data_IF_368396058586
#
_entry.id   IF_368396058586
#
_cell.length_a   1.000
_cell.length_b   1.000
_cell.length_c   1.000
_cell.angle_alpha   90.00
_cell.angle_beta   90.00
_cell.angle_gamma   90.00
#
_symmetry.space_group_name_H-M   'P 1'
#
loop_
_entity.id
_entity.type
_entity.pdbx_description
1 polymer ?
#
# COMPACT_ATOMS: atom_id res chain seq x y z
N UNK A 1 -6.20 -12.06 -38.78
CA UNK A 1 -6.08 -12.70 -37.32
C UNK A 1 -4.73 -12.09 -36.77
N UNK A 2 -3.80 -12.70 -37.02
CA UNK A 2 -2.56 -13.05 -36.54
C UNK A 2 -1.77 -11.67 -36.55
N UNK A 3 -1.98 -10.55 -37.07
CA UNK A 3 -2.05 -9.47 -37.15
C UNK A 3 -2.06 -8.34 -35.81
N UNK A 4 -3.48 -8.64 -35.76
CA UNK A 4 -4.16 -7.86 -34.42
C UNK A 4 -3.38 -8.23 -33.30
N UNK A 5 -3.37 -9.78 -32.99
CA UNK A 5 -2.95 -10.02 -31.97
C UNK A 5 -1.82 -10.09 -31.62
N UNK A 6 -1.27 -9.81 -32.67
CA UNK A 6 0.64 -8.72 -32.53
C UNK A 6 0.58 -7.30 -31.59
N UNK A 7 -0.07 -6.48 -32.68
CA UNK A 7 -0.24 -5.27 -31.85
C UNK A 7 -0.86 -5.14 -30.44
N UNK A 8 -1.58 -5.85 -30.26
CA UNK A 8 -2.16 -5.66 -29.02
C UNK A 8 -1.13 -6.25 -27.95
N UNK A 9 -0.56 -7.32 -28.32
CA UNK A 9 0.82 -7.85 -27.53
C UNK A 9 1.79 -6.44 -27.49
N UNK A 10 2.22 -5.69 -27.94
CA UNK A 10 2.79 -4.83 -28.44
C UNK A 10 2.87 -3.40 -27.57
N UNK A 11 1.36 -3.05 -27.64
CA UNK A 11 0.53 -2.17 -26.74
C UNK A 11 0.42 -2.79 -25.14
N UNK A 12 0.36 -3.79 -24.74
CA UNK A 12 0.03 -4.36 -23.60
C UNK A 12 1.70 -4.24 -22.96
N UNK A 13 2.76 -4.47 -23.58
CA UNK A 13 4.12 -4.46 -23.33
C UNK A 13 4.57 -3.01 -23.04
N UNK A 14 4.23 -2.04 -24.10
CA UNK A 14 4.57 -0.64 -23.51
C UNK A 14 3.88 -0.36 -23.03
N UNK A 15 2.58 -0.52 -22.01
CA UNK A 15 1.79 -0.22 -21.01
C UNK A 15 2.79 -0.77 -19.97
N UNK A 16 2.95 -2.06 -19.70
CA UNK A 16 3.83 -2.45 -18.72
C UNK A 16 5.33 -2.09 -18.85
N UNK A 17 5.96 -1.40 -19.71
CA UNK A 17 7.38 -0.64 -19.71
C UNK A 17 7.29 1.12 -19.28
N UNK A 18 6.07 1.41 -19.71
CA UNK A 18 5.43 2.67 -19.60
C UNK A 18 5.38 2.75 -17.90
N UNK A 19 4.49 1.77 -16.81
CA UNK A 19 4.03 1.85 -15.70
C UNK A 19 5.51 1.74 -14.95
N UNK A 20 6.22 0.68 -15.06
CA UNK A 20 7.19 0.44 -14.84
C UNK A 20 8.44 1.40 -14.33
N UNK A 21 8.74 2.21 -15.40
CA UNK A 21 9.48 3.26 -15.41
C UNK A 21 8.67 4.22 -14.59
N UNK A 22 7.53 4.69 -15.22
CA UNK A 22 6.99 5.66 -14.27
C UNK A 22 7.51 5.38 -13.06
N UNK A 23 6.67 4.45 -12.44
CA UNK A 23 7.21 4.21 -10.73
C UNK A 23 7.66 3.77 -10.13
N UNK A 24 9.19 2.97 -10.61
CA UNK A 24 10.21 2.81 -10.36
C UNK A 24 11.13 4.14 -10.39
N UNK A 25 11.01 5.57 -10.94
CA UNK A 25 11.63 6.72 -11.25
C UNK A 25 10.58 7.30 -10.09
N UNK A 26 9.18 7.80 -9.51
CA UNK A 26 8.66 8.30 -8.81
C UNK A 26 8.82 7.35 -7.38
N UNK A 27 9.31 6.35 -7.20
CA UNK A 27 9.65 5.15 -6.08
C UNK A 27 10.85 6.23 -5.61
N UNK A 28 11.69 5.68 -6.87
CA UNK A 28 13.18 6.47 -6.20
C UNK A 28 13.45 7.80 -6.21
N UNK A 29 12.74 8.64 -6.73
CA UNK A 29 12.70 9.63 -6.49
C UNK A 29 12.17 10.35 -4.70
N UNK A 30 11.01 9.22 -4.29
CA UNK A 30 10.87 9.30 -2.67
C UNK A 30 11.90 9.02 -2.04
N UNK A 31 12.95 8.07 -2.39
CA UNK A 31 13.85 7.90 -1.44
C UNK A 31 15.27 8.57 -1.00
N UNK A 32 15.59 9.62 -2.57
CA UNK A 32 16.42 10.21 -2.82
C UNK A 32 16.23 11.44 -2.38
N UNK A 33 15.25 11.50 -1.49
CA UNK A 33 14.81 13.10 -1.26
C UNK A 33 14.23 14.16 -2.17
N UNK A 34 13.93 13.96 -3.25
CA UNK A 34 13.78 14.87 -4.65
C UNK A 34 12.01 14.94 -4.11
N UNK A 35 10.96 13.97 -3.36
CA UNK A 35 9.41 14.41 -3.81
C UNK A 35 8.77 14.54 -2.48
N UNK A 36 9.26 14.35 -1.21
CA UNK A 36 8.92 14.58 -0.16
C UNK A 36 9.90 15.78 0.71
N UNK A 37 9.11 16.25 1.65
CA UNK A 37 9.80 17.74 2.55
C UNK A 37 9.88 18.68 1.67
N UNK A 38 11.12 19.70 1.90
CA UNK A 38 11.66 20.98 1.32
C UNK A 38 10.58 21.95 2.10
N UNK A 39 10.44 22.16 2.97
CA UNK A 39 10.17 23.59 3.66
C UNK A 39 11.31 24.44 4.09
N UNK A 40 10.99 25.76 3.31
CA UNK A 40 11.68 26.90 2.98
C UNK A 40 11.82 26.86 4.71
N UNK A 41 12.98 27.78 5.67
CA UNK A 41 12.83 28.82 6.81
C UNK A 41 11.64 29.54 6.75
N UNK A 42 11.58 30.11 5.69
CA UNK A 42 10.15 30.93 6.02
C UNK A 42 8.79 30.01 6.03
N UNK A 43 8.81 29.44 5.41
CA UNK A 43 7.52 27.96 6.24
C UNK A 43 7.75 27.35 7.13
N UNK A 44 8.84 27.38 7.33
CA UNK A 44 9.14 26.51 9.24
C UNK A 44 8.94 27.58 9.60
N UNK A 45 9.17 28.72 9.06
CA UNK A 45 8.45 29.67 10.58
C UNK A 45 6.94 30.08 10.87
N UNK A 46 6.16 29.55 9.70
CA UNK A 46 4.93 30.02 9.83
C UNK A 46 3.93 28.78 10.46
N UNK A 47 3.19 29.73 10.81
CA UNK A 47 1.86 28.42 11.65
C UNK A 47 0.99 27.69 11.02
N UNK A 48 1.28 26.03 11.94
CA UNK A 48 0.59 25.94 10.40
C UNK A 48 -0.66 25.70 9.99
N UNK A 49 -1.44 26.42 10.93
CA UNK A 49 -2.69 26.97 10.09
C UNK A 49 -2.64 27.70 9.33
N UNK A 50 -1.49 28.37 8.97
CA UNK A 50 -1.63 28.95 7.60
C UNK A 50 -0.43 28.84 6.22
N UNK A 51 -0.02 27.26 6.75
CA UNK A 51 0.41 26.49 5.79
C UNK A 51 -0.91 26.34 4.79
N UNK A 52 -0.25 25.97 3.90
CA UNK A 52 -0.59 25.41 2.57
C UNK A 52 -1.01 23.68 2.77
N UNK A 53 -2.04 22.72 3.16
CA UNK A 53 -2.53 21.56 3.15
C UNK A 53 -1.50 20.28 2.34
N UNK A 54 -0.83 21.12 0.87
CA UNK A 54 0.45 20.38 0.73
C UNK A 54 1.38 20.03 1.18
N UNK A 55 1.99 21.55 1.58
CA UNK A 55 3.24 21.65 2.54
C UNK A 55 3.43 20.80 3.71
N UNK A 56 2.54 20.67 4.46
CA UNK A 56 1.91 20.03 5.55
C UNK A 56 1.74 18.14 5.08
N UNK A 57 0.95 18.15 4.19
CA UNK A 57 1.61 16.74 4.03
C UNK A 57 2.57 16.45 3.45
N UNK A 58 3.11 16.85 2.70
CA UNK A 58 4.34 16.75 1.90
C UNK A 58 5.93 16.76 3.33
N UNK A 59 5.53 17.64 4.03
CA UNK A 59 5.99 17.43 5.22
C UNK A 59 6.16 16.09 5.88
N UNK A 60 4.48 15.42 6.58
CA UNK A 60 4.48 14.61 7.35
C UNK A 60 5.03 13.14 6.22
N UNK A 61 5.10 13.52 5.21
CA UNK A 61 5.08 12.18 3.71
C UNK A 61 6.73 11.89 3.98
N UNK A 62 8.04 12.96 4.18
CA UNK A 62 9.31 12.83 4.14
C UNK A 62 9.36 12.11 5.68
N UNK A 63 8.44 11.74 6.70
CA UNK A 63 8.75 11.15 7.88
C UNK A 63 9.31 9.67 7.64
N UNK A 64 10.12 8.55 8.44
CA UNK A 64 9.83 7.20 8.24
C UNK A 64 8.71 6.81 9.14
N UNK A 65 8.19 5.44 9.12
CA UNK A 65 8.35 4.72 7.82
C UNK A 65 7.60 4.67 6.55
N UNK A 66 7.13 5.77 6.56
CA UNK A 66 6.01 5.70 5.60
C UNK A 66 6.84 6.28 3.95
N UNK A 67 7.83 7.02 4.12
CA UNK A 67 8.63 7.60 3.15
C UNK A 67 9.05 6.31 2.17
N UNK A 68 10.06 5.21 3.32
CA UNK A 68 10.28 4.44 2.52
C UNK A 68 9.30 3.27 2.48
N UNK A 69 8.44 3.23 3.01
CA UNK A 69 7.43 2.18 2.81
C UNK A 69 6.53 2.50 1.13
N UNK A 70 6.01 3.59 0.90
CA UNK A 70 5.89 4.13 -0.16
C UNK A 70 6.69 3.95 -1.65
N UNK A 71 8.05 4.32 -1.00
CA UNK A 71 8.98 4.20 -2.37
C UNK A 71 9.10 3.07 -2.45
N UNK A 72 9.48 1.82 -1.95
CA UNK A 72 10.03 0.65 -2.07
C UNK A 72 8.86 -0.56 -2.47
N UNK A 73 7.49 -0.17 -2.17
CA UNK A 73 6.42 -1.12 -2.60
C UNK A 73 5.74 -0.17 -4.18
N UNK A 74 6.29 1.01 -4.50
CA UNK A 74 6.06 1.31 -5.71
C UNK A 74 7.34 0.51 -6.62
N UNK A 75 8.48 0.48 -6.33
CA UNK A 75 9.39 0.07 -7.01
C UNK A 75 9.50 -1.44 -6.93
N UNK A 76 9.23 -1.86 -6.12
CA UNK A 76 8.69 -3.48 -5.90
C UNK A 76 7.63 -3.69 -6.76
N UNK A 77 6.55 -3.71 -6.91
CA UNK A 77 5.38 -3.46 -7.76
C UNK A 77 6.10 -3.65 -9.56
N UNK A 78 6.45 -1.95 -9.51
CA UNK A 78 7.24 -1.98 -10.94
C UNK A 78 7.66 -2.98 -11.12
N UNK A 79 8.94 -3.38 -10.97
CA UNK A 79 9.65 -4.47 -11.38
C UNK A 79 8.96 -5.84 -11.77
N UNK A 80 8.11 -6.39 -10.65
CA UNK A 80 7.29 -7.26 -11.03
C UNK A 80 6.74 -7.00 -12.45
N UNK A 81 6.24 -6.04 -12.59
CA UNK A 81 5.71 -5.77 -14.07
C UNK A 81 6.50 -6.37 -15.13
N UNK A 82 7.50 -5.58 -15.19
CA UNK A 82 8.89 -6.76 -16.14
C UNK A 82 8.93 -8.03 -16.38
N UNK A 83 8.47 -8.26 -15.49
CA UNK A 83 8.65 -10.40 -15.21
C UNK A 83 7.44 -10.47 -15.63
N UNK A 84 7.59 -11.64 -16.65
CA UNK A 84 6.38 -12.35 -17.20
C UNK A 84 5.49 -13.15 -15.94
N UNK A 85 6.05 -13.44 -15.25
CA UNK A 85 5.69 -14.24 -14.22
C UNK A 85 4.87 -13.40 -13.21
N UNK A 86 5.19 -12.50 -12.65
CA UNK A 86 5.15 -11.51 -11.88
C UNK A 86 4.33 -10.86 -11.99
N UNK A 87 3.96 -10.57 -13.09
CA UNK A 87 3.45 -9.44 -13.67
C UNK A 87 1.75 -8.92 -13.31
N UNK A 88 1.18 -10.12 -13.47
CA UNK A 88 -0.53 -9.63 -12.79
C UNK A 88 -0.26 -9.68 -11.41
N UNK A 89 0.78 -10.05 -10.26
CA UNK A 89 0.67 -9.54 -8.38
C UNK A 89 1.21 -8.29 -8.71
N UNK A 90 2.42 -7.87 -9.74
CA UNK A 90 2.69 -6.20 -9.65
C UNK A 90 1.53 -5.46 -10.13
N UNK A 91 0.98 -5.75 -10.86
CA UNK A 91 -0.42 -5.00 -11.12
C UNK A 91 -1.28 -4.55 -9.96
N UNK A 92 -1.72 -5.93 -9.48
CA UNK A 92 -2.63 -5.80 -8.63
C UNK A 92 -2.29 -5.17 -6.89
N UNK A 93 -1.03 -4.97 -6.78
CA UNK A 93 0.05 -4.86 -6.23
C UNK A 93 -0.32 -3.18 -6.12
N UNK A 94 0.16 -2.44 -7.53
CA UNK A 94 0.83 -1.57 -8.06
C UNK A 94 -0.81 -0.75 -8.18
N UNK A 95 -1.96 -0.77 -7.93
CA UNK A 95 -3.50 -0.96 -8.43
C UNK A 95 -3.74 -0.06 -7.44
N UNK A 96 -3.68 -0.73 -5.62
CA UNK A 96 -4.15 0.21 -4.21
C UNK A 96 -3.37 1.46 -3.99
N UNK A 97 -1.54 1.24 -4.54
CA UNK A 97 -0.59 1.53 -4.22
C UNK A 97 -1.29 3.54 -5.19
N UNK A 98 -1.11 3.18 -6.31
CA UNK A 98 -1.57 4.65 -7.37
C UNK A 98 -3.12 5.09 -7.08
N UNK A 99 -3.89 4.44 -6.60
CA UNK A 99 -5.34 4.71 -6.23
C UNK A 99 -5.25 5.38 -4.98
N UNK A 100 -4.34 5.28 -3.61
CA UNK A 100 -3.80 5.83 -2.33
C UNK A 100 -3.11 7.18 -3.15
N UNK A 101 -2.14 7.11 -3.74
CA UNK A 101 -1.54 8.17 -4.03
C UNK A 101 -2.35 9.15 -5.07
N UNK A 102 -4.04 8.59 -5.73
CA UNK A 102 -4.46 9.68 -6.65
C UNK A 102 -5.37 10.67 -5.71
N UNK A 103 -6.03 9.52 -4.32
CA UNK A 103 -6.67 10.11 -3.47
C UNK A 103 -6.07 11.45 -2.48
N UNK A 104 -4.71 11.04 -2.46
CA UNK A 104 -3.81 11.90 -1.14
C UNK A 104 -3.83 13.34 -2.18
N UNK A 105 -3.61 12.92 -3.64
CA UNK A 105 -3.21 14.10 -4.50
C UNK A 105 -4.15 15.13 -4.97
N UNK A 106 -5.73 14.11 -4.82
CA UNK A 106 -7.36 15.40 -4.81
C UNK A 106 -7.17 15.90 -3.65
N UNK A 107 -6.82 15.13 -2.58
CA UNK A 107 -6.79 15.85 -1.32
C UNK A 107 -5.77 17.06 -0.89
N UNK A 108 -4.79 17.04 -1.30
CA UNK A 108 -3.77 17.96 -1.24
C UNK A 108 -3.03 19.08 -2.04
N UNK A 109 -3.51 18.64 -3.49
CA UNK A 109 -2.74 19.74 -4.44
C UNK A 109 -3.32 20.95 -4.33
N UNK A 110 -2.74 21.63 -5.08
CA UNK A 110 -3.30 23.25 -5.48
C UNK A 110 -4.07 22.73 -7.18
N UNK A 111 -5.28 23.23 -7.21
CA UNK A 111 -6.03 22.97 -9.08
C UNK A 111 -5.31 22.68 -9.52
N UNK A 112 -4.25 23.62 -10.34
CA UNK A 112 -3.43 23.11 -11.17
C UNK A 112 -2.81 22.17 -11.50
N UNK A 113 -2.21 21.27 -10.53
CA UNK A 113 -1.76 20.10 -10.06
C UNK A 113 -2.42 19.15 -9.89
N UNK A 114 -3.70 19.40 -9.14
CA UNK A 114 -4.62 18.62 -9.21
C UNK A 114 -5.36 17.49 -10.24
N UNK A 115 -5.77 18.72 -11.32
CA UNK A 115 -6.31 18.15 -12.39
C UNK A 115 -5.27 17.52 -13.12
N UNK A 116 -4.35 17.80 -13.27
CA UNK A 116 -3.10 17.48 -14.15
C UNK A 116 -2.86 15.68 -13.83
N UNK A 117 -2.85 15.91 -12.26
CA UNK A 117 -2.56 14.06 -11.48
C UNK A 117 -3.38 13.86 -11.40
N UNK A 118 -4.39 13.75 -11.17
CA UNK A 118 -6.40 13.29 -11.75
C UNK A 118 -6.24 12.84 -12.51
N UNK A 119 -6.21 13.28 -13.74
CA UNK A 119 -6.00 12.79 -14.94
C UNK A 119 -4.75 11.84 -15.48
N UNK A 120 -3.80 12.24 -15.24
CA UNK A 120 -2.44 11.04 -15.16
C UNK A 120 -2.80 9.65 -14.69
N UNK A 121 -2.98 9.76 -13.23
CA UNK A 121 -3.13 8.51 -12.15
C UNK A 121 -4.26 7.55 -12.33
N UNK A 122 -5.11 8.49 -12.78
CA UNK A 122 -6.51 7.19 -12.96
C UNK A 122 -6.08 6.98 -14.54
N UNK A 123 -5.51 7.57 -15.79
CA UNK A 123 -4.87 6.91 -16.72
C UNK A 123 -4.19 5.68 -16.40
N UNK A 124 -3.25 6.06 -15.83
CA UNK A 124 -2.25 4.53 -15.17
C UNK A 124 -3.27 3.72 -14.47
N UNK A 125 -4.35 3.86 -13.59
CA UNK A 125 -5.47 2.90 -12.92
C UNK A 125 -6.01 2.09 -14.10
N UNK A 126 -6.29 2.58 -15.20
CA UNK A 126 -7.62 2.29 -16.45
C UNK A 126 -6.46 1.38 -17.47
N UNK A 127 -4.76 1.85 -17.23
CA UNK A 127 -4.05 0.93 -17.92
C UNK A 127 -3.52 -0.54 -17.30
N UNK A 128 -3.68 -0.19 -15.87
CA UNK A 128 -3.87 -1.50 -14.59
C UNK A 128 -4.45 -2.00 -15.40
N UNK A 129 -5.91 -1.62 -15.14
CA UNK A 129 -7.30 -2.53 -15.66
C UNK A 129 -7.05 -3.08 -16.75
N UNK A 130 -6.93 -2.40 -17.68
CA UNK A 130 -6.56 -3.04 -19.50
C UNK A 130 -5.66 -4.25 -19.51
N UNK A 131 -4.46 -4.26 -18.50
CA UNK A 131 -3.73 -5.22 -18.27
C UNK A 131 -4.47 -6.33 -17.93
N UNK A 132 -4.74 -6.18 -16.68
CA UNK A 132 -5.88 -6.99 -15.83
C UNK A 132 -6.71 -8.19 -16.56
N UNK A 133 -7.25 -6.78 -17.27
CA UNK A 133 -8.36 -7.35 -18.41
C UNK A 133 -7.73 -8.36 -20.25
N UNK A 134 -6.64 -7.68 -20.40
CA UNK A 134 -5.82 -8.89 -21.14
C UNK A 134 -5.26 -9.88 -20.84
N UNK A 135 -4.80 -9.94 -19.47
CA UNK A 135 -4.45 -11.64 -18.85
C UNK A 135 -6.01 -11.88 -17.95
N UNK A 136 -7.19 -11.61 -18.22
CA UNK A 136 -8.12 -12.48 -17.39
C UNK A 136 -8.52 -13.93 -17.47
N UNK A 137 -8.07 -14.30 -18.58
CA UNK A 137 -8.16 -15.68 -18.91
C UNK A 137 -6.99 -16.77 -18.37
N UNK A 138 -5.74 -16.00 -17.41
CA UNK A 138 -5.58 -16.24 -16.37
C UNK A 138 -5.70 -16.26 -15.39
N UNK A 139 -6.28 -15.21 -15.04
CA UNK A 139 -6.95 -15.17 -13.56
C UNK A 139 -8.27 -16.11 -13.10
N UNK A 140 -8.80 -16.45 -14.30
CA UNK A 140 -9.95 -17.60 -14.32
C UNK A 140 -10.06 -18.67 -13.34
N UNK A 141 -8.59 -19.27 -13.61
CA UNK A 141 -8.14 -20.58 -12.23
C UNK A 141 -8.41 -20.09 -11.04
N UNK A 142 -7.05 -19.11 -11.01
CA UNK A 142 -6.80 -18.53 -9.46
C UNK A 142 -8.42 -17.82 -9.06
N UNK A 143 -8.91 -17.15 -9.95
CA UNK A 143 -10.52 -16.87 -9.00
C UNK A 143 -11.34 -18.80 -8.94
N UNK A 144 -11.33 -19.42 -9.46
CA UNK A 144 -12.14 -20.46 -9.21
C UNK A 144 -11.66 -20.99 -8.03
N UNK A 145 -10.32 -21.64 -7.80
CA UNK A 145 -9.44 -21.89 -6.65
C UNK A 145 -9.89 -20.95 -4.92
N UNK A 146 -10.01 -19.74 -5.59
CA UNK A 146 -10.52 -18.59 -4.38
C UNK A 146 -12.01 -18.85 -4.24
N UNK A 147 -12.73 -19.29 -4.77
CA UNK A 147 -14.10 -19.26 -4.69
C UNK A 147 -14.49 -20.47 -4.11
N UNK A 148 -13.64 -21.50 -4.41
CA UNK A 148 -13.60 -22.98 -4.16
C UNK A 148 -13.51 -23.22 -2.88
N UNK A 149 -12.45 -22.29 -2.25
CA UNK A 149 -12.52 -22.55 -0.36
C UNK A 149 -13.37 -23.11 0.19
N UNK A 150 -13.46 -24.22 0.69
CA UNK A 150 -13.94 -24.72 1.09
C UNK A 150 -14.38 -24.08 2.52
N UNK A 151 -15.59 -23.71 2.79
CA UNK A 151 -15.96 -22.83 3.71
C UNK A 151 -15.61 -23.73 5.35
N UNK A 152 -15.09 -23.20 5.97
CA UNK A 152 -14.25 -23.67 7.73
C UNK A 152 -15.95 -24.69 7.84
N UNK A 153 -15.38 -26.06 8.03
CA UNK A 153 -16.01 -27.12 8.13
C UNK A 153 -16.66 -27.12 9.66
N UNK A 154 -17.65 -26.80 9.37
CA UNK A 154 -19.16 -26.45 10.40
C UNK A 154 -19.90 -28.09 10.98
N UNK A 155 -18.48 -29.11 11.10
CA UNK A 155 -19.06 -30.01 11.41
C UNK A 155 -19.69 -29.86 12.86
N UNK A 156 -21.23 -29.91 13.22
CA UNK A 156 -21.67 -30.16 14.59
C UNK A 156 -21.09 -29.22 15.39
N UNK A 157 -21.02 -27.63 15.91
CA UNK A 157 -21.21 -27.20 16.27
C UNK A 157 -22.19 -27.40 17.70
N UNK A 158 -21.88 -27.90 19.04
CA UNK A 158 -22.45 -27.97 19.74
C UNK A 158 -22.74 -26.79 20.36
N UNK A 159 -23.01 -26.27 21.55
CA UNK A 159 -23.10 -24.50 22.27
C UNK A 159 -21.73 -24.26 22.43
N UNK A 160 -21.14 -25.05 23.15
CA UNK A 160 -19.47 -24.97 23.35
C UNK A 160 -18.90 -24.23 22.52
N UNK A 161 -19.01 -24.88 21.25
CA UNK A 161 -17.77 -23.97 20.31
C UNK A 161 -18.05 -22.29 20.05
N UNK A 162 -19.82 -22.42 20.52
CA UNK A 162 -19.74 -20.94 20.59
C UNK A 162 -18.87 -19.91 22.11
N UNK A 163 -19.74 -20.78 22.60
CA UNK A 163 -18.58 -19.91 24.45
C UNK A 163 -17.13 -19.64 24.38
N UNK A 164 -15.96 -20.99 23.23
CA UNK A 164 -15.07 -20.91 23.22
C UNK A 164 -14.51 -19.42 22.10
N UNK A 165 -15.33 -19.62 21.52
CA UNK A 165 -15.66 -17.96 20.38
C UNK A 165 -15.10 -16.49 21.36
N UNK A 166 -16.36 -16.86 22.62
CA UNK A 166 -16.45 -15.61 23.01
C UNK A 166 -15.11 -15.42 24.23
N UNK A 167 -14.26 -16.65 24.32
CA UNK A 167 -13.31 -16.37 25.38
C UNK A 167 -12.03 -16.24 24.15
N UNK A 168 -12.14 -16.95 23.00
CA UNK A 168 -10.90 -16.63 22.44
C UNK A 168 -10.75 -15.15 21.11
N UNK A 169 -11.74 -14.37 21.24
CA UNK A 169 -11.71 -12.90 20.72
C UNK A 169 -11.11 -12.59 21.77
N UNK A 170 -11.17 -12.13 23.01
CA UNK A 170 -10.29 -11.26 24.07
C UNK A 170 -8.68 -11.71 23.90
N UNK A 171 -8.56 -12.92 23.94
CA UNK A 171 -7.55 -13.92 23.83
C UNK A 171 -6.29 -13.66 22.89
N UNK A 172 -7.72 -13.44 21.85
CA UNK A 172 -6.68 -12.67 20.60
C UNK A 172 -6.27 -11.52 20.45
N UNK A 173 -7.29 -10.79 20.91
CA UNK A 173 -7.09 -9.30 21.26
C UNK A 173 -5.39 -9.00 22.17
N UNK A 174 -5.78 -10.10 23.30
CA UNK A 174 -4.58 -9.09 24.53
C UNK A 174 -3.16 -9.78 24.07
N UNK A 175 -3.59 -11.01 23.18
CA UNK A 175 -2.14 -11.41 22.45
C UNK A 175 -1.06 -10.55 22.15
N UNK A 176 -1.24 -9.23 21.38
CA UNK A 176 -0.29 -8.69 20.37
C UNK A 176 -0.05 -7.64 21.96
N UNK A 177 -0.58 -7.25 22.67
CA UNK A 177 -0.30 -6.71 24.37
C UNK A 177 0.87 -7.42 25.16
N UNK A 178 0.76 -8.92 25.15
CA UNK A 178 1.54 -9.79 25.70
C UNK A 178 2.64 -9.66 25.34
N UNK A 179 3.12 -9.71 23.68
CA UNK A 179 4.27 -9.55 22.97
C UNK A 179 4.95 -8.01 23.49
N UNK A 180 3.65 -6.95 23.50
CA UNK A 180 4.37 -5.66 23.76
C UNK A 180 4.82 -6.10 24.93
N UNK A 181 4.86 -6.22 26.13
CA UNK A 181 4.71 -6.43 27.53
C UNK A 181 6.07 -7.17 27.70
N UNK A 182 6.52 -7.81 27.28
CA UNK A 182 7.37 -8.95 27.21
C UNK A 182 8.42 -8.00 25.67
N UNK A 183 8.65 -7.62 25.22
CA UNK A 183 9.01 -6.43 24.34
C UNK A 183 9.93 -5.57 25.44
N UNK A 184 8.44 -4.53 26.26
CA UNK A 184 8.57 -4.04 27.01
C UNK A 184 9.89 -3.89 28.39
N UNK A 185 9.68 -5.29 28.69
CA UNK A 185 10.15 -6.09 29.67
C UNK A 185 11.99 -6.68 29.68
N UNK A 186 12.33 -6.56 28.31
CA UNK A 186 13.50 -6.92 27.86
C UNK A 186 14.11 -5.87 26.98
N UNK A 187 13.72 -4.58 26.49
CA UNK A 187 14.43 -3.25 26.15
C UNK A 187 14.21 -2.56 27.40
N UNK A 188 13.58 -2.31 28.46
CA UNK A 188 13.00 -1.07 29.20
C UNK A 188 13.63 -1.80 30.55
N UNK A 189 14.47 -3.16 31.25
CA UNK A 189 13.89 -3.53 32.55
C UNK A 189 13.74 -2.91 33.60
N UNK A 190 14.18 -1.71 33.62
CA UNK A 190 14.91 -1.16 34.92
C UNK A 190 13.51 -0.27 35.10
N UNK A 191 12.66 0.47 34.31
CA UNK A 191 11.22 1.41 33.90
C UNK A 191 10.24 0.05 34.65
N UNK A 192 10.25 -0.82 33.88
CA UNK A 192 9.86 -2.31 33.59
C UNK A 192 9.34 -2.53 35.49
N UNK A 193 10.35 -2.98 36.04
CA UNK A 193 10.50 -3.16 37.52
C UNK A 193 9.58 -2.04 38.28
N UNK A 194 9.91 -0.64 37.63
CA UNK A 194 9.66 0.28 38.36
C UNK A 194 8.11 0.63 38.08
N UNK A 195 7.74 0.56 37.25
CA UNK A 195 5.81 0.41 37.10
C UNK A 195 5.43 -0.49 37.37
N UNK A 196 6.35 -1.96 37.75
CA UNK A 196 5.44 -2.90 38.35
C UNK A 196 5.48 -2.74 39.73
N UNK A 197 6.46 -2.33 40.20
CA UNK A 197 6.12 -1.59 41.68
C UNK A 197 5.46 -0.46 42.01
N UNK A 198 4.92 0.31 41.24
CA UNK A 198 3.61 2.05 41.52
C UNK A 198 2.58 0.68 41.45
N UNK A 199 2.42 -0.64 40.62
CA UNK A 199 1.18 -0.78 40.72
C UNK A 199 0.48 -1.83 42.20
N UNK A 200 1.37 -2.35 43.33
CA UNK A 200 1.65 -3.03 44.31
C UNK A 200 2.10 -2.08 45.19
#
# INVERSE_FOLDING_TARGET
>A
MVQKRRISDLIILSIRILLALIFISYGTGKLSGGQFGNLTEQELATPIKDLSLFKIAWYLFDHQPFKIFIGVSQIIASLMLLYNRTMIIGALMLAPIVLNILIIDLTIMPYGLKLAFAFRLTGYLCYIGLLLFYYKNQLTPVWKTVSNIKPMRSENQKAISYLLVILFIPALELAPGVLKIIYFAVTHPQSFWNGIKALF
#
